data_IF_789228017024
#
_entry.id   IF_789228017024
#
_cell.length_a   1.000
_cell.length_b   1.000
_cell.length_c   1.000
_cell.angle_alpha   90.00
_cell.angle_beta   90.00
_cell.angle_gamma   90.00
#
_symmetry.space_group_name_H-M   'P 1'
#
loop_
_entity.id
_entity.type
_entity.pdbx_description
1 polymer ?
#
# COMPACT_ATOMS: atom_id res chain seq x y z
N UNK A 1 1.57 -7.05 20.24
CA UNK A 1 1.59 -5.45 20.29
C UNK A 1 1.12 -5.26 21.85
N UNK A 2 1.83 -4.07 22.08
CA UNK A 2 1.54 -3.20 23.49
C UNK A 2 -0.04 -2.80 24.10
N UNK A 3 -0.64 -3.15 25.10
CA UNK A 3 -2.20 -2.82 25.09
C UNK A 3 -1.95 -2.07 26.77
N UNK A 4 -2.43 -1.21 26.50
CA UNK A 4 -2.82 0.32 27.62
C UNK A 4 -4.17 0.51 28.24
N UNK A 5 -4.26 0.80 29.50
CA UNK A 5 -5.60 0.99 29.70
C UNK A 5 -5.34 1.62 31.65
N UNK A 6 -5.80 3.12 31.16
CA UNK A 6 -5.69 3.62 32.72
C UNK A 6 -3.99 4.24 32.81
N UNK A 7 -3.44 4.14 31.81
CA UNK A 7 -2.06 4.51 31.69
C UNK A 7 -0.72 3.47 31.84
N UNK A 8 -1.97 1.81 32.34
CA UNK A 8 -1.15 0.66 32.76
C UNK A 8 -1.17 0.33 31.19
N UNK A 9 0.24 -0.54 31.39
CA UNK A 9 0.41 -1.57 30.35
C UNK A 9 -0.32 -2.83 30.80
N UNK A 10 -1.17 -3.57 30.58
CA UNK A 10 -2.04 -4.88 30.77
C UNK A 10 -1.76 -5.89 29.92
N UNK A 11 -0.44 -5.67 29.01
CA UNK A 11 0.33 -7.29 28.76
C UNK A 11 1.73 -7.22 28.68
N UNK A 12 2.11 -6.84 30.59
CA UNK A 12 3.64 -7.01 30.52
C UNK A 12 4.23 -8.28 30.50
N UNK A 13 3.46 -9.49 30.69
CA UNK A 13 4.44 -10.84 31.05
C UNK A 13 4.58 -11.88 29.18
N UNK A 14 5.11 -12.75 29.18
CA UNK A 14 5.81 -13.25 27.95
C UNK A 14 4.36 -14.17 27.69
N UNK A 15 3.61 -14.05 28.51
CA UNK A 15 2.22 -15.04 28.39
C UNK A 15 1.24 -14.92 27.02
N UNK A 16 0.95 -13.43 27.44
CA UNK A 16 0.38 -12.40 26.97
C UNK A 16 0.53 -11.47 25.61
N UNK A 17 1.66 -11.00 25.89
CA UNK A 17 3.04 -10.32 25.05
C UNK A 17 3.62 -11.60 24.08
N UNK A 18 2.97 -12.34 22.75
CA UNK A 18 3.00 -13.15 22.71
C UNK A 18 4.50 -12.94 21.58
N UNK A 19 5.67 -14.09 22.09
CA UNK A 19 6.68 -13.96 20.63
C UNK A 19 6.46 -15.27 20.33
N UNK A 20 6.82 -15.15 18.69
CA UNK A 20 6.70 -16.86 17.82
C UNK A 20 7.42 -17.67 18.97
N UNK A 21 6.76 -18.78 18.85
CA UNK A 21 7.55 -19.78 18.93
C UNK A 21 8.24 -20.95 17.58
N UNK A 22 8.60 -21.65 17.83
CA UNK A 22 9.63 -22.66 16.61
C UNK A 22 8.85 -23.53 16.24
N UNK A 23 7.01 -23.81 16.41
CA UNK A 23 6.30 -23.84 15.78
C UNK A 23 5.42 -23.12 14.71
N UNK A 24 5.26 -22.15 15.05
CA UNK A 24 4.57 -21.09 14.61
C UNK A 24 5.74 -20.33 13.17
N UNK A 25 7.74 -19.64 13.65
CA UNK A 25 8.00 -19.82 12.65
C UNK A 25 8.17 -20.10 11.53
N UNK A 26 8.13 -19.41 10.44
CA UNK A 26 7.94 -20.46 9.44
C UNK A 26 9.64 -20.61 8.59
N UNK A 27 9.55 -21.22 7.84
CA UNK A 27 10.97 -21.39 6.64
C UNK A 27 11.40 -20.40 6.36
N UNK A 28 12.55 -20.31 6.68
CA UNK A 28 13.37 -18.97 5.91
C UNK A 28 14.52 -19.74 4.79
N UNK A 29 14.15 -19.08 3.73
CA UNK A 29 15.61 -18.83 2.68
C UNK A 29 16.22 -17.80 2.42
N UNK A 30 17.61 -17.33 3.13
CA UNK A 30 18.58 -16.72 3.23
C UNK A 30 19.19 -16.65 1.60
N UNK A 31 19.20 -15.06 0.79
CA UNK A 31 19.70 -14.72 -0.63
C UNK A 31 20.72 -13.92 -0.38
N UNK A 32 21.62 -14.24 -0.25
CA UNK A 32 23.21 -13.15 -0.01
C UNK A 32 23.29 -12.75 -1.20
N UNK A 33 23.33 -11.29 -1.04
CA UNK A 33 23.79 -10.70 -2.54
C UNK A 33 25.08 -9.99 -2.16
N UNK A 34 25.89 -9.88 -3.08
CA UNK A 34 27.24 -9.34 -2.66
C UNK A 34 27.59 -7.96 -3.55
N UNK A 35 27.26 -6.79 -3.05
CA UNK A 35 27.19 -5.58 -3.81
C UNK A 35 28.39 -4.89 -3.73
N UNK A 36 29.67 -5.10 -2.82
CA UNK A 36 31.15 -4.58 -2.83
C UNK A 36 30.94 -3.21 -2.37
N UNK A 37 30.79 -3.00 -0.91
CA UNK A 37 30.64 -1.46 -0.16
C UNK A 37 32.52 -1.11 -0.34
N UNK A 38 33.01 -0.28 -0.85
CA UNK A 38 34.33 0.50 -1.38
C UNK A 38 35.05 0.66 0.15
N UNK A 39 33.97 1.39 1.15
CA UNK A 39 34.49 1.90 2.42
C UNK A 39 34.49 0.96 3.65
N UNK A 40 33.75 -0.42 3.10
CA UNK A 40 32.94 -1.45 3.76
C UNK A 40 34.95 -2.44 4.03
N UNK A 41 34.79 -2.93 5.34
CA UNK A 41 35.92 -3.86 5.60
C UNK A 41 35.62 -5.13 4.65
N UNK A 42 36.68 -5.66 4.01
CA UNK A 42 36.56 -6.72 3.16
C UNK A 42 35.33 -6.37 2.01
N UNK A 43 34.45 -5.20 1.52
CA UNK A 43 33.89 -4.68 0.89
C UNK A 43 31.98 -5.10 1.36
N UNK A 44 32.05 -5.52 2.79
CA UNK A 44 31.14 -5.24 3.86
C UNK A 44 30.03 -4.64 3.82
N UNK A 45 28.85 -5.30 4.07
CA UNK A 45 27.55 -4.06 4.27
C UNK A 45 26.79 -4.44 5.59
N UNK A 46 25.68 -3.91 5.97
CA UNK A 46 25.25 -4.24 7.01
C UNK A 46 24.03 -5.09 6.40
N UNK A 47 23.22 -6.28 7.41
CA UNK A 47 22.19 -6.76 7.32
C UNK A 47 21.17 -7.14 7.41
N UNK A 48 21.36 -6.41 8.79
CA UNK A 48 20.47 -6.37 9.85
C UNK A 48 18.89 -6.08 9.46
N UNK A 49 18.85 -4.31 10.21
CA UNK A 49 17.77 -3.67 9.98
C UNK A 49 16.77 -3.98 8.93
N UNK A 50 17.48 -3.73 7.60
CA UNK A 50 17.16 -3.87 6.41
C UNK A 50 15.98 -5.30 5.94
N UNK A 51 16.56 -6.38 6.34
CA UNK A 51 15.41 -7.21 6.63
C UNK A 51 14.33 -7.43 7.48
N UNK A 52 14.53 -6.84 8.28
CA UNK A 52 13.28 -7.07 9.23
C UNK A 52 12.43 -5.95 9.21
N UNK A 53 12.61 -4.58 8.20
CA UNK A 53 11.75 -3.77 7.94
C UNK A 53 11.12 -4.31 6.85
N UNK A 54 11.67 -5.23 5.77
CA UNK A 54 10.91 -5.75 4.51
C UNK A 54 9.64 -6.48 5.03
N UNK A 55 10.17 -7.41 6.36
CA UNK A 55 8.92 -8.82 6.17
C UNK A 55 7.60 -8.22 6.79
N UNK A 56 7.55 -7.14 7.52
CA UNK A 56 6.19 -6.66 7.72
C UNK A 56 5.07 -6.36 6.45
N UNK A 57 5.51 -5.69 5.52
CA UNK A 57 4.81 -5.21 4.24
C UNK A 57 4.91 -6.73 3.42
N UNK A 58 5.53 -7.45 3.40
CA UNK A 58 5.33 -8.86 2.70
C UNK A 58 4.44 -9.73 2.99
N UNK A 59 4.33 -9.52 4.22
CA UNK A 59 3.49 -10.34 4.97
C UNK A 59 2.01 -9.66 5.14
N UNK A 60 1.72 -8.25 4.79
CA UNK A 60 0.62 -7.96 4.25
C UNK A 60 0.13 -8.03 2.88
N UNK A 61 0.98 -8.18 1.80
CA UNK A 61 0.83 -7.98 0.38
C UNK A 61 0.55 -9.44 0.52
N UNK A 62 1.52 -10.71 1.25
CA UNK A 62 0.78 -12.04 0.63
C UNK A 62 -0.62 -12.30 1.39
N UNK A 63 -0.85 -11.26 2.55
CA UNK A 63 -2.32 -11.79 3.07
C UNK A 63 -3.25 -11.14 2.21
N UNK A 64 -2.97 -9.83 1.54
CA UNK A 64 -3.79 -9.65 0.16
C UNK A 64 -4.11 -10.40 -0.83
N UNK A 65 -2.93 -10.63 -1.64
CA UNK A 65 -2.83 -11.94 -2.39
C UNK A 65 -3.46 -13.06 -2.31
N UNK A 66 -3.84 -13.67 -0.79
CA UNK A 66 -4.47 -14.67 -0.02
C UNK A 66 -6.15 -14.57 -0.65
N UNK A 67 -6.11 -13.83 0.03
CA UNK A 67 -7.74 -12.98 0.38
C UNK A 67 -8.35 -11.79 -0.18
N UNK A 68 -7.82 -10.98 -1.05
CA UNK A 68 -7.80 -9.76 -1.42
C UNK A 68 -8.83 -8.94 -0.25
N UNK A 69 -7.63 -8.76 0.38
CA UNK A 69 -8.09 -7.89 1.67
C UNK A 69 -7.28 -7.32 1.96
N UNK A 70 -7.32 -5.95 1.99
CA UNK A 70 -5.62 -5.08 2.26
C UNK A 70 -5.94 -4.55 3.64
N UNK A 71 -5.23 -5.17 4.84
CA UNK A 71 -4.57 -4.88 6.11
C UNK A 71 -3.50 -3.68 5.65
N UNK A 72 -4.02 -2.37 6.50
CA UNK A 72 -3.08 -1.27 6.74
C UNK A 72 -2.02 -1.08 8.80
N UNK A 73 -2.60 -2.06 9.08
CA UNK A 73 -2.30 -1.91 10.86
C UNK A 73 -1.66 -3.18 11.28
N UNK A 74 -0.80 -3.52 11.68
CA UNK A 74 -0.15 -4.33 12.31
C UNK A 74 -0.35 -4.48 13.64
N UNK A 75 -0.42 -5.81 14.50
CA UNK A 75 -0.62 -7.45 14.16
C UNK A 75 -1.51 -7.59 13.25
N UNK A 76 -1.42 -8.13 12.76
CA UNK A 76 -2.26 -9.16 11.45
C UNK A 76 -2.75 -9.92 12.06
N UNK A 77 -3.57 -10.31 13.37
CA UNK A 77 -3.99 -11.46 13.96
C UNK A 77 -5.13 -11.72 13.42
N UNK A 78 -5.95 -13.34 13.75
CA UNK A 78 -6.53 -14.36 13.16
C UNK A 78 -8.13 -13.03 13.48
N UNK A 79 -8.13 -12.43 15.00
CA UNK A 79 -9.40 -11.44 14.72
C UNK A 79 -9.41 -10.88 13.57
N UNK A 80 -8.45 -9.41 13.18
CA UNK A 80 -8.39 -8.48 12.64
C UNK A 80 -8.80 -9.19 11.06
N UNK A 81 -8.04 -10.20 10.60
CA UNK A 81 -8.04 -10.97 9.60
C UNK A 81 -9.90 -11.43 8.70
N UNK A 82 -10.36 -12.35 10.57
CA UNK A 82 -11.21 -12.34 10.34
C UNK A 82 -12.91 -11.43 10.43
N UNK A 83 -12.54 -9.97 10.56
CA UNK A 83 -13.30 -9.14 10.79
C UNK A 83 -13.57 -8.29 9.31
N UNK A 84 -11.56 -8.33 9.12
CA UNK A 84 -11.43 -7.94 8.10
C UNK A 84 -12.46 -8.66 6.50
N UNK A 85 -12.45 -9.79 6.48
CA UNK A 85 -13.10 -11.13 5.66
C UNK A 85 -14.70 -11.03 5.67
N UNK A 86 -15.36 -10.75 6.84
CA UNK A 86 -16.48 -10.33 7.10
C UNK A 86 -17.07 -8.74 6.57
N UNK A 87 -16.07 -7.90 6.30
CA UNK A 87 -16.71 -6.55 6.12
C UNK A 87 -16.34 -6.65 4.47
N UNK A 88 -15.33 -7.31 3.83
CA UNK A 88 -15.20 -7.51 2.55
C UNK A 88 -16.67 -8.35 1.79
N UNK A 89 -17.30 -9.23 3.19
CA UNK A 89 -18.50 -10.17 2.32
C UNK A 89 -19.69 -9.18 2.30
N UNK A 90 -20.10 -8.52 3.45
CA UNK A 90 -21.00 -7.52 3.74
C UNK A 90 -21.19 -5.99 2.76
N UNK A 91 -19.51 -6.07 1.95
CA UNK A 91 -19.07 -4.78 1.43
C UNK A 91 -20.36 -4.96 -0.07
N UNK A 92 -21.18 -4.10 -0.30
CA UNK A 92 -21.88 -3.96 -1.53
C UNK A 92 -21.57 -3.91 -2.89
N UNK A 93 -21.42 -4.76 -3.76
CA UNK A 93 -20.47 -4.27 -4.92
C UNK A 93 -20.76 -3.03 -5.95
N UNK A 94 -19.97 -2.55 -5.77
CA UNK A 94 -20.14 -0.95 -6.46
C UNK A 94 -19.62 -1.56 -8.00
N UNK A 95 -21.47 -1.32 -8.58
CA UNK A 95 -21.18 -1.44 -10.00
C UNK A 95 -21.14 -0.36 -10.63
N UNK A 96 -19.51 0.30 -10.58
CA UNK A 96 -19.39 1.45 -11.17
C UNK A 96 -19.72 1.47 -12.93
N UNK A 97 -20.06 0.72 -12.97
CA UNK A 97 -20.22 0.09 -15.08
C UNK A 97 -21.89 0.03 -15.01
N UNK A 98 -22.67 -0.71 -14.03
CA UNK A 98 -23.87 -0.83 -14.08
C UNK A 98 -24.08 -1.71 -15.42
N UNK A 99 -23.24 -2.33 -15.24
CA UNK A 99 -23.27 -4.50 -16.26
C UNK A 99 -22.66 -3.93 -17.33
N UNK A 100 -21.87 -2.75 -17.93
CA UNK A 100 -21.44 -2.13 -18.95
C UNK A 100 -19.74 -2.96 -19.35
N UNK A 101 -19.77 -3.33 -20.24
CA UNK A 101 -18.01 -3.49 -20.34
C UNK A 101 -17.12 -2.72 -20.74
N UNK A 102 -16.62 -2.03 -20.08
CA UNK A 102 -15.70 -0.83 -19.99
C UNK A 102 -14.76 -1.39 -20.89
N UNK A 103 -14.11 -2.39 -21.67
CA UNK A 103 -13.41 -2.25 -22.98
C UNK A 103 -14.37 -2.57 -23.89
N UNK A 104 -15.53 -2.18 -24.06
CA UNK A 104 -16.60 -2.17 -25.12
C UNK A 104 -17.32 -1.27 -24.86
N UNK A 105 -17.66 0.04 -24.35
CA UNK A 105 -19.00 0.74 -24.10
C UNK A 105 -19.56 1.06 -25.25
N UNK A 106 -21.00 0.38 -25.48
CA UNK A 106 -21.86 0.56 -25.85
C UNK A 106 -22.29 1.92 -25.66
N UNK A 107 -22.17 3.11 -24.91
CA UNK A 107 -22.43 4.54 -24.69
C UNK A 107 -21.60 5.35 -23.77
N UNK A 108 -21.17 6.43 -23.97
CA UNK A 108 -20.20 7.05 -23.00
C UNK A 108 -21.20 7.77 -22.48
N UNK A 109 -21.02 7.31 -20.66
CA UNK A 109 -21.90 8.64 -20.03
C UNK A 109 -21.70 10.15 -20.76
N UNK A 110 -22.63 10.91 -20.76
CA UNK A 110 -22.37 12.49 -20.95
C UNK A 110 -22.14 12.75 -19.54
N UNK A 111 -22.40 12.20 -18.23
CA UNK A 111 -22.43 12.60 -17.44
C UNK A 111 -21.53 11.60 -16.34
N UNK A 112 -20.04 12.13 -16.26
CA UNK A 112 -19.64 11.74 -15.03
C UNK A 112 -18.51 10.51 -15.42
N UNK A 113 -17.80 10.14 -16.05
CA UNK A 113 -16.65 9.21 -16.89
C UNK A 113 -15.84 9.78 -17.39
N UNK A 114 -14.98 10.96 -17.17
CA UNK A 114 -13.66 11.36 -17.58
C UNK A 114 -13.21 12.35 -17.08
N UNK A 115 -12.80 12.49 -15.93
CA UNK A 115 -11.71 13.99 -15.21
C UNK A 115 -11.95 15.15 -16.21
N UNK A 116 -13.43 15.42 -16.59
CA UNK A 116 -13.44 17.02 -17.12
C UNK A 116 -14.39 17.81 -17.33
N UNK A 117 -14.02 18.92 -16.54
CA UNK A 117 -14.95 19.72 -16.56
C UNK A 117 -15.25 20.85 -17.47
N UNK A 118 -16.68 20.79 -17.81
CA UNK A 118 -16.75 21.31 -18.63
C UNK A 118 -18.22 22.72 -18.09
N UNK A 119 -17.26 23.64 -17.98
CA UNK A 119 -17.74 24.77 -16.89
C UNK A 119 -16.40 25.77 -17.26
N UNK A 120 -16.74 26.79 -17.36
CA UNK A 120 -15.43 27.73 -17.24
C UNK A 120 -15.57 28.04 -15.50
N UNK A 121 -14.30 27.53 -14.95
CA UNK A 121 -13.83 27.24 -13.57
C UNK A 121 -13.93 28.37 -12.87
N UNK A 122 -13.88 28.13 -11.87
CA UNK A 122 -13.45 29.80 -11.30
C UNK A 122 -12.60 30.63 -11.47
N UNK A 123 -12.94 31.98 -11.60
CA UNK A 123 -11.86 32.90 -11.82
C UNK A 123 -10.86 32.28 -11.07
N UNK A 124 -9.37 32.37 -11.66
CA UNK A 124 -8.68 32.27 -11.02
C UNK A 124 -7.53 33.49 -10.65
N UNK A 125 -6.67 33.13 -9.75
CA UNK A 125 -5.90 34.47 -9.17
C UNK A 125 -4.88 34.29 -10.50
N UNK A 126 -4.64 35.81 -10.87
CA UNK A 126 -4.24 36.25 -12.29
C UNK A 126 -2.35 36.08 -12.44
N UNK A 127 -1.98 35.02 -11.20
CA UNK A 127 -0.74 34.87 -10.81
C UNK A 127 -0.73 33.09 -11.15
N UNK A 128 -1.32 32.37 -11.45
CA UNK A 128 -1.15 31.21 -11.08
C UNK A 128 -0.53 30.51 -12.51
N UNK A 129 0.37 29.77 -12.22
CA UNK A 129 1.68 29.38 -13.22
C UNK A 129 1.30 28.12 -14.02
N UNK A 130 0.37 27.55 -13.96
CA UNK A 130 -0.18 26.15 -14.13
C UNK A 130 -0.26 26.03 -15.35
N UNK A 131 -0.84 27.62 -15.92
CA UNK A 131 -0.84 27.65 -17.86
C UNK A 131 -0.40 28.49 -18.26
N UNK A 132 0.88 28.87 -17.74
CA UNK A 132 1.58 29.81 -19.24
C UNK A 132 1.72 29.36 -20.48
N UNK A 133 0.91 29.70 -21.51
CA UNK A 133 0.96 28.99 -22.48
C UNK A 133 2.35 28.94 -23.11
N UNK A 134 2.73 27.45 -23.38
CA UNK A 134 4.29 27.02 -24.21
C UNK A 134 3.82 27.64 -25.22
N UNK A 135 4.44 28.74 -25.95
CA UNK A 135 4.98 29.07 -27.05
C UNK A 135 4.98 27.48 -27.73
N UNK A 136 4.10 27.42 -28.86
CA UNK A 136 4.39 26.32 -29.88
C UNK A 136 5.80 26.74 -31.31
N UNK A 137 6.68 26.27 -30.48
CA UNK A 137 7.93 26.02 -31.85
C UNK A 137 8.58 24.83 -31.08
N UNK A 138 8.27 24.31 -32.04
CA UNK A 138 8.48 22.73 -32.71
C UNK A 138 10.03 22.79 -32.78
N UNK A 139 11.32 22.34 -32.08
CA UNK A 139 12.62 21.97 -32.99
C UNK A 139 13.37 20.91 -32.04
N UNK A 140 13.30 20.31 -32.62
CA UNK A 140 14.37 18.90 -32.66
C UNK A 140 16.11 19.57 -33.39
N UNK A 141 16.94 18.67 -33.00
CA UNK A 141 18.28 18.92 -33.35
C UNK A 141 19.69 19.87 -32.00
N UNK A 142 19.89 18.97 -31.04
CA UNK A 142 21.27 18.98 -31.15
C UNK A 142 21.17 17.60 -29.94
#
# INVERSE_FOLDING_TARGET
>A
EMVWKDGMLMNPGLLEYRSPSSIESPEVEPIIVESIDPEGPFGAKECSEGSLAATIPAIANAIYDAVGVRLHESPFTPERVLAALRAKKNAKPINLTEGIDPSSPTGFREHGGSLWFKGKGPERHALDPARREQSLEAGGDD
#
